data_IF_900917239637
#
_entry.id   IF_900917239637
#
_cell.length_a   1.000
_cell.length_b   1.000
_cell.length_c   1.000
_cell.angle_alpha   90.00
_cell.angle_beta   90.00
_cell.angle_gamma   90.00
#
_symmetry.space_group_name_H-M   'P 1'
#
loop_
_entity.id
_entity.type
_entity.pdbx_description
1 polymer ?
#
# COMPACT_ATOMS: atom_id res chain seq x y z
N UNK A 1 -25.36 -12.42 -17.25
CA UNK A 1 -24.05 -12.17 -16.80
C UNK A 1 -23.18 -11.95 -15.50
N UNK A 2 -22.03 -12.45 -15.72
CA UNK A 2 -21.21 -12.22 -14.24
C UNK A 2 -19.63 -11.84 -13.94
N UNK A 3 -19.39 -11.44 -15.39
CA UNK A 3 -18.23 -11.30 -15.85
C UNK A 3 -18.41 -9.53 -16.69
N UNK A 4 -17.43 -9.05 -16.34
CA UNK A 4 -17.17 -7.36 -17.15
C UNK A 4 -15.86 -6.85 -17.83
N UNK A 5 -15.47 -7.01 -18.97
CA UNK A 5 -14.37 -5.97 -18.91
C UNK A 5 -14.17 -5.09 -19.19
N UNK A 6 -13.69 -4.12 -19.45
CA UNK A 6 -12.85 -2.63 -19.37
C UNK A 6 -11.80 -2.69 -19.95
N UNK A 7 -11.00 -2.16 -21.06
CA UNK A 7 -9.93 -2.61 -21.97
C UNK A 7 -9.64 -0.98 -21.60
N UNK A 8 -8.13 -1.16 -21.22
CA UNK A 8 -7.00 0.36 -20.93
C UNK A 8 -5.77 0.09 -22.31
N UNK A 9 -5.42 1.20 -22.80
CA UNK A 9 -4.24 1.27 -23.54
C UNK A 9 -3.24 1.83 -23.01
N UNK A 10 -3.35 2.37 -21.72
CA UNK A 10 -2.43 2.34 -20.25
C UNK A 10 -1.96 1.18 -19.76
N UNK A 11 -1.08 0.76 -20.24
CA UNK A 11 -0.54 -0.82 -19.85
C UNK A 11 0.22 -0.40 -18.48
N UNK A 12 1.23 0.55 -18.38
CA UNK A 12 1.53 0.69 -17.45
C UNK A 12 1.26 0.92 -16.39
N UNK A 13 0.44 1.70 -16.34
CA UNK A 13 -0.60 2.37 -15.25
C UNK A 13 -1.49 1.32 -14.45
N UNK A 14 -2.23 0.43 -15.18
CA UNK A 14 -2.61 -0.80 -14.89
C UNK A 14 -1.73 -1.71 -14.00
N UNK A 15 -0.38 -2.12 -14.81
CA UNK A 15 0.76 -3.03 -13.98
C UNK A 15 1.05 -2.42 -12.88
N UNK A 16 1.47 -0.78 -12.42
CA UNK A 16 1.88 -0.21 -11.39
C UNK A 16 1.04 -0.08 -10.29
N UNK A 17 -0.95 0.10 -10.70
CA UNK A 17 -2.39 0.06 -10.00
C UNK A 17 -2.08 -1.16 -9.17
N UNK A 18 -1.71 -2.17 -9.79
CA UNK A 18 -1.82 -3.62 -8.98
C UNK A 18 -0.75 -3.89 -8.26
N UNK A 19 0.81 -3.49 -8.79
CA UNK A 19 1.37 -3.46 -7.76
C UNK A 19 1.46 -2.91 -6.31
N UNK A 20 1.57 -1.79 -6.66
CA UNK A 20 1.70 -0.50 -5.46
C UNK A 20 0.73 -0.22 -4.59
N UNK A 21 -0.78 -0.80 -4.67
CA UNK A 21 -1.68 -1.14 -3.61
C UNK A 21 -2.18 -2.39 -2.54
N UNK A 22 -0.61 -3.00 -2.77
CA UNK A 22 -0.28 -4.18 -2.03
C UNK A 22 0.40 -3.84 -1.10
N UNK A 23 0.93 -2.81 -1.19
CA UNK A 23 2.25 -1.85 0.05
C UNK A 23 1.13 -1.49 0.49
N UNK A 24 0.14 -0.44 0.07
CA UNK A 24 -1.11 -0.05 0.64
C UNK A 24 -1.61 -0.59 1.75
N UNK A 25 -2.49 -2.45 0.79
CA UNK A 25 -2.84 -2.85 2.06
C UNK A 25 -1.96 -3.58 3.01
N UNK A 26 -0.58 -4.05 2.87
CA UNK A 26 0.35 -4.05 4.27
C UNK A 26 -0.37 -3.21 5.28
N UNK A 27 0.04 -1.93 5.17
CA UNK A 27 -0.78 -0.50 5.88
C UNK A 27 -1.69 -0.71 6.21
N UNK A 28 -2.61 -1.04 5.48
CA UNK A 28 -3.80 -1.13 5.70
C UNK A 28 -4.22 -1.90 6.59
N UNK A 29 -3.60 -3.59 6.78
CA UNK A 29 -3.39 -4.40 7.95
C UNK A 29 -2.63 -4.08 8.51
N UNK A 30 -1.62 -3.30 9.21
CA UNK A 30 -0.98 -2.82 10.11
C UNK A 30 -2.05 -1.78 11.11
N UNK A 31 -2.74 -1.27 10.30
CA UNK A 31 -3.98 -0.18 11.24
C UNK A 31 -5.10 -1.23 11.55
N UNK A 32 -5.68 -2.33 11.09
CA UNK A 32 -6.37 -3.77 11.84
C UNK A 32 -6.15 -3.80 12.43
N UNK A 33 -4.52 -4.31 12.86
CA UNK A 33 -3.68 -5.18 13.93
C UNK A 33 -3.61 -4.27 15.21
N UNK A 34 -3.51 -3.20 15.08
CA UNK A 34 -3.52 -2.04 15.85
C UNK A 34 -4.59 -1.62 16.46
N UNK A 35 -5.43 -1.78 15.98
CA UNK A 35 -7.71 -1.53 16.27
C UNK A 35 -7.23 0.44 15.89
N UNK A 36 -7.26 0.46 15.39
CA UNK A 36 -7.15 2.10 14.85
C UNK A 36 -8.79 2.04 14.15
N UNK A 37 -9.50 1.31 13.81
CA UNK A 37 -10.85 1.78 12.81
C UNK A 37 -10.82 1.80 11.57
N UNK A 38 -12.16 1.57 11.36
CA UNK A 38 -12.07 2.00 9.66
C UNK A 38 -11.89 3.19 9.23
N UNK A 39 -11.86 4.71 10.05
CA UNK A 39 -11.79 6.21 9.80
C UNK A 39 -10.01 5.83 9.29
N UNK A 40 -9.25 5.85 10.60
CA UNK A 40 -8.01 5.59 10.19
C UNK A 40 -7.60 5.12 8.75
N UNK A 41 -8.08 3.84 8.91
CA UNK A 41 -8.19 2.73 7.70
C UNK A 41 -8.00 3.70 6.20
N UNK A 42 -9.23 4.28 6.05
CA UNK A 42 -9.90 5.37 5.03
C UNK A 42 -8.91 6.22 4.72
N UNK A 43 -8.60 6.72 5.67
CA UNK A 43 -7.42 8.02 6.02
C UNK A 43 -6.36 7.53 5.04
N UNK A 44 -5.97 6.43 5.68
CA UNK A 44 -5.03 6.10 5.32
C UNK A 44 -4.76 5.53 3.29
N UNK A 45 -6.21 4.38 3.37
CA UNK A 45 -5.77 4.43 1.67
C UNK A 45 -5.98 5.32 0.98
N UNK A 46 -6.93 6.91 1.55
CA UNK A 46 -6.93 8.11 0.62
C UNK A 46 -5.74 8.76 -0.07
N UNK A 47 -4.79 8.63 1.14
CA UNK A 47 -3.55 9.05 1.08
C UNK A 47 -2.48 8.28 0.22
N UNK A 48 -2.65 6.87 0.98
CA UNK A 48 -2.21 5.69 -0.40
C UNK A 48 -1.89 6.04 -1.70
N UNK A 49 -3.87 6.33 -2.05
CA UNK A 49 -4.13 6.30 -3.39
C UNK A 49 -3.28 7.26 -4.15
N UNK A 50 -3.09 8.78 -3.49
CA UNK A 50 -2.49 9.59 -4.29
C UNK A 50 -0.42 9.27 -4.21
N UNK A 51 -0.08 8.68 -3.29
CA UNK A 51 1.25 7.84 -3.46
C UNK A 51 0.77 7.07 -4.50
N UNK A 52 0.26 6.31 -4.29
CA UNK A 52 -0.04 5.20 -5.78
C UNK A 52 0.27 6.34 -7.19
N UNK A 53 -0.84 7.08 -7.50
CA UNK A 53 -0.67 8.05 -8.50
C UNK A 53 0.99 8.73 -8.65
N UNK A 54 1.22 9.16 -7.92
CA UNK A 54 2.33 10.05 -7.67
C UNK A 54 3.60 9.05 -8.38
N UNK A 55 3.65 8.12 -7.76
CA UNK A 55 4.83 7.03 -8.15
C UNK A 55 4.60 6.55 -9.49
N UNK A 56 3.21 6.16 -9.52
CA UNK A 56 2.94 5.69 -11.38
C UNK A 56 2.98 6.93 -11.89
N UNK A 57 2.70 7.84 -11.91
CA UNK A 57 3.19 8.71 -12.96
C UNK A 57 4.35 9.57 -13.33
N UNK A 58 5.67 9.05 -12.03
CA UNK A 58 6.67 9.15 -12.43
C UNK A 58 7.40 8.02 -13.32
N UNK A 59 6.57 6.91 -12.95
CA UNK A 59 7.14 6.03 -13.82
C UNK A 59 6.50 5.72 -15.54
N UNK A 60 5.84 6.99 -15.65
CA UNK A 60 5.12 7.06 -17.42
C UNK A 60 3.63 6.37 -17.24
N UNK A 61 2.65 5.87 -16.25
CA UNK A 61 1.50 5.78 -16.12
C UNK A 61 0.76 6.91 -16.31
N UNK A 62 -0.74 6.52 -16.80
CA UNK A 62 -1.77 7.92 -16.49
C UNK A 62 -2.52 7.92 -15.35
N UNK A 63 -2.43 9.58 -14.73
CA UNK A 63 -3.28 9.57 -13.82
C UNK A 63 -4.58 8.86 -13.80
N UNK A 64 -5.50 8.95 -14.69
CA UNK A 64 -6.66 8.43 -14.82
C UNK A 64 -7.17 6.59 -14.62
N UNK A 65 -5.38 5.97 -15.16
CA UNK A 65 -5.96 4.87 -14.92
C UNK A 65 -5.73 4.74 -13.74
N UNK A 66 -5.45 5.03 -12.26
CA UNK A 66 -5.27 5.48 -11.04
C UNK A 66 -6.77 5.36 -10.77
N UNK A 67 -7.77 6.16 -11.07
CA UNK A 67 -9.06 6.19 -10.37
C UNK A 67 -9.63 4.91 -10.98
N UNK A 68 -9.29 4.24 -11.63
CA UNK A 68 -9.94 3.42 -12.80
C UNK A 68 -10.20 1.85 -11.57
N UNK A 69 -10.37 0.50 -12.38
CA UNK A 69 -10.59 -0.07 -11.39
C UNK A 69 -9.26 -0.89 -11.43
N UNK A 70 -8.54 -0.77 -12.07
CA UNK A 70 -6.97 -1.52 -12.03
C UNK A 70 -6.01 -0.47 -10.65
N UNK A 71 -6.62 0.59 -10.41
CA UNK A 71 -5.58 1.40 -9.21
C UNK A 71 -6.66 1.75 -8.12
N UNK A 72 -8.41 2.42 -7.77
CA UNK A 72 -8.80 2.75 -6.58
C UNK A 72 -9.99 1.76 -6.27
N UNK A 73 -10.29 0.69 -7.70
CA UNK A 73 -11.37 -0.11 -7.25
C UNK A 73 -10.49 -1.35 -6.64
N UNK A 74 -9.26 -1.74 -7.01
CA UNK A 74 -8.49 -2.99 -6.83
C UNK A 74 -7.70 -2.59 -5.32
N UNK A 75 -7.84 -1.69 -5.14
CA UNK A 75 -7.09 -1.06 -3.76
C UNK A 75 -7.74 -1.51 -2.74
N UNK A 76 -9.70 -1.14 -2.78
CA UNK A 76 -10.52 -0.88 -2.01
C UNK A 76 -10.78 -1.97 -1.47
N UNK A 77 -11.12 -3.76 -2.65
CA UNK A 77 -11.00 -4.58 -2.20
C UNK A 77 -10.03 -5.19 -1.52
N UNK A 78 -8.89 -4.78 -1.95
CA UNK A 78 -7.35 -5.66 -1.27
C UNK A 78 -7.27 -4.66 0.38
N UNK A 79 -7.68 -3.83 0.51
CA UNK A 79 -7.40 -3.04 1.52
C UNK A 79 -8.19 -3.19 2.56
N UNK A 80 -9.81 -3.17 1.94
CA UNK A 80 -10.67 -3.45 3.21
C UNK A 80 -11.43 -4.95 3.03
N UNK A 81 -11.16 -6.01 2.33
CA UNK A 81 -11.01 -7.53 2.45
C UNK A 81 -10.09 -8.10 3.59
N UNK A 82 -10.51 -9.12 4.10
CA UNK A 82 -9.96 -10.46 4.84
C UNK A 82 -9.42 -11.09 4.08
N UNK A 83 -9.73 -11.26 3.19
CA UNK A 83 -9.16 -12.38 1.90
C UNK A 83 -8.00 -11.94 1.63
N UNK A 84 -7.54 -10.62 1.69
CA UNK A 84 -6.73 -9.97 1.13
C UNK A 84 -5.16 -10.40 2.00
N UNK A 85 -4.11 -11.12 1.24
CA UNK A 85 -3.26 -11.72 1.75
C UNK A 85 -2.44 -10.46 2.45
N UNK A 86 -1.88 -9.53 1.75
CA UNK A 86 -1.29 -8.27 2.23
C UNK A 86 -2.25 -8.00 3.19
N UNK A 87 -3.11 -7.66 3.20
CA UNK A 87 -4.02 -7.00 4.24
C UNK A 87 -3.89 -7.73 5.66
N UNK A 88 -4.12 -9.10 5.31
CA UNK A 88 -3.72 -10.29 6.67
C UNK A 88 -2.55 -10.21 7.05
N UNK A 89 -1.78 -10.12 6.29
CA UNK A 89 -0.05 -10.33 6.79
C UNK A 89 0.33 -8.93 7.37
N UNK A 90 -0.15 -7.86 7.17
CA UNK A 90 0.09 -6.79 7.49
C UNK A 90 -0.81 -6.49 9.34
N UNK A 91 -2.28 -7.06 9.33
CA UNK A 91 -2.57 -7.47 10.57
C UNK A 91 -1.81 -7.91 11.96
N UNK A 92 -1.37 -9.07 11.34
CA UNK A 92 -0.72 -9.86 12.23
C UNK A 92 0.38 -9.70 12.41
N UNK A 93 0.99 -8.97 11.61
CA UNK A 93 2.29 -7.50 11.89
C UNK A 93 2.15 -6.52 12.86
N UNK A 94 0.62 -5.76 12.52
CA UNK A 94 0.80 -5.02 13.40
C UNK A 94 -0.08 -5.05 14.65
N UNK A 95 -0.29 -6.66 15.33
CA UNK A 95 -1.00 -7.14 16.54
C UNK A 95 0.57 -7.81 16.91
N UNK A 96 2.05 -7.20 16.54
CA UNK A 96 2.81 -7.79 16.96
C UNK A 96 3.68 -8.97 16.65
N UNK A 97 3.79 -9.69 15.81
CA UNK A 97 3.50 -11.28 15.00
C UNK A 97 5.25 -10.89 14.61
N UNK A 98 6.18 -11.58 14.94
CA UNK A 98 6.98 -11.56 14.54
C UNK A 98 7.64 -11.79 12.95
N UNK A 99 8.32 -10.72 12.11
CA UNK A 99 7.92 -10.92 11.04
C UNK A 99 8.73 -12.01 10.01
N UNK A 100 9.92 -12.27 10.80
CA UNK A 100 10.96 -13.52 10.20
C UNK A 100 9.91 -14.89 10.55
N UNK A 101 9.11 -15.44 11.57
CA UNK A 101 8.02 -16.02 11.24
C UNK A 101 7.38 -15.94 10.73
N UNK A 102 6.56 -14.74 10.84
CA UNK A 102 5.22 -14.59 9.22
C UNK A 102 5.66 -14.93 7.78
N UNK A 103 7.23 -14.51 7.59
CA UNK A 103 7.58 -14.71 6.59
C UNK A 103 7.79 -16.64 5.84
N UNK A 104 7.77 -17.12 6.96
CA UNK A 104 7.98 -18.96 7.00
C UNK A 104 6.72 -19.68 7.08
N UNK A 105 5.93 -18.82 7.83
CA UNK A 105 4.96 -19.46 7.60
C UNK A 105 3.34 -19.34 6.39
N UNK A 106 3.80 -18.29 5.71
CA UNK A 106 3.30 -17.84 4.66
C UNK A 106 3.17 -19.00 3.39
N UNK A 107 2.32 -19.67 3.33
CA UNK A 107 2.18 -20.54 2.29
C UNK A 107 2.11 -19.60 0.94
N UNK A 108 1.95 -18.52 0.57
CA UNK A 108 1.48 -17.88 -0.41
C UNK A 108 2.74 -16.90 -0.41
N UNK A 109 2.97 -16.01 -1.76
CA UNK A 109 3.88 -15.48 -1.65
C UNK A 109 3.07 -14.34 -1.65
N UNK A 110 3.47 -12.77 -0.29
CA UNK A 110 3.04 -11.77 0.17
C UNK A 110 3.80 -10.69 -0.78
N UNK A 111 2.82 -10.11 -1.92
CA UNK A 111 3.48 -9.43 -3.17
C UNK A 111 4.35 -8.01 -2.64
N UNK A 112 3.31 -7.52 -1.38
CA UNK A 112 3.88 -6.18 -1.19
C UNK A 112 4.74 -5.99 -0.49
N UNK A 113 5.49 -7.44 0.46
CA UNK A 113 6.44 -7.56 0.79
C UNK A 113 7.92 -7.17 0.05
N UNK A 114 8.04 -7.83 -1.09
CA UNK A 114 8.84 -7.55 -1.99
C UNK A 114 8.91 -6.28 -3.69
N UNK A 115 7.38 -5.76 -3.39
CA UNK A 115 6.96 -4.99 -4.28
C UNK A 115 7.39 -3.68 -3.62
N UNK A 116 7.20 -3.54 -2.07
CA UNK A 116 8.21 -1.86 -1.08
C UNK A 116 9.35 -2.17 -1.24
N UNK A 117 10.03 -3.07 -1.16
CA UNK A 117 11.67 -2.68 -1.72
C UNK A 117 12.35 -2.59 -2.95
N UNK A 118 11.31 -3.17 -4.30
CA UNK A 118 11.77 -2.30 -5.46
C UNK A 118 11.24 -0.73 -5.86
N UNK A 119 9.95 -0.49 -4.75
CA UNK A 119 9.76 0.54 -5.53
C UNK A 119 9.99 1.73 -4.62
N UNK A 120 11.07 1.22 -3.16
CA UNK A 120 11.70 2.00 -2.82
C UNK A 120 12.89 2.99 -3.65
N UNK A 121 13.66 2.14 -3.82
CA UNK A 121 14.81 2.21 -5.30
C UNK A 121 13.89 3.53 -5.91
N UNK A 122 12.86 3.49 -6.53
CA UNK A 122 12.26 4.28 -7.51
C UNK A 122 11.84 5.78 -7.20
N UNK A 123 11.29 5.78 -5.27
CA UNK A 123 11.11 6.52 -4.48
C UNK A 123 12.56 7.95 -4.40
N UNK A 124 13.39 6.83 -4.03
CA UNK A 124 14.73 7.62 -3.74
C UNK A 124 15.11 8.44 -5.21
N UNK A 125 15.33 7.67 -6.24
CA UNK A 125 15.77 7.80 -7.18
C UNK A 125 15.01 8.98 -7.83
N UNK A 126 13.40 9.01 -7.70
CA UNK A 126 12.94 10.28 -8.46
C UNK A 126 12.70 11.22 -7.12
N UNK A 127 12.79 11.31 -6.16
CA UNK A 127 12.57 12.12 -4.57
C UNK A 127 11.34 12.25 -4.56
N UNK A 128 10.81 11.14 -4.65
CA UNK A 128 9.16 11.45 -4.40
C UNK A 128 8.95 11.66 -2.78
N UNK A 129 8.16 12.08 -2.50
CA UNK A 129 7.05 11.73 -1.06
C UNK A 129 6.20 10.89 -1.23
N UNK A 130 6.42 9.60 -0.84
CA UNK A 130 5.75 8.49 -0.11
C UNK A 130 5.44 7.99 0.91
N UNK A 131 5.26 8.74 1.80
CA UNK A 131 5.18 8.10 3.25
C UNK A 131 5.05 7.19 3.73
N UNK A 132 3.92 6.38 2.93
CA UNK A 132 3.08 5.30 3.38
C UNK A 132 4.51 4.36 3.23
N UNK A 133 4.91 4.30 1.81
CA UNK A 133 5.83 3.52 1.11
C UNK A 133 6.84 3.51 2.49
N UNK A 134 7.34 4.67 2.45
CA UNK A 134 8.55 5.08 3.48
C UNK A 134 8.67 3.95 4.85
N UNK A 135 7.34 4.27 5.14
CA UNK A 135 7.23 3.19 7.07
C UNK A 135 7.24 2.09 6.55
N UNK A 136 6.07 1.27 5.14
CA UNK A 136 6.29 0.24 5.10
C UNK A 136 7.69 -0.74 4.94
N UNK A 137 8.12 0.15 4.44
CA UNK A 137 10.00 -0.72 3.77
C UNK A 137 10.29 0.07 5.38
N UNK A 138 10.50 0.77 6.18
CA UNK A 138 11.15 0.91 7.27
C UNK A 138 10.69 -0.31 8.36
N UNK A 139 9.45 -0.70 8.32
CA UNK A 139 9.19 -1.60 9.28
C UNK A 139 9.47 -3.24 8.61
N UNK A 140 9.44 -3.43 7.64
CA UNK A 140 9.81 -4.41 6.84
C UNK A 140 11.33 -5.05 6.70
N UNK A 141 12.22 -3.36 6.49
CA UNK A 141 13.38 -3.91 6.25
C UNK A 141 14.30 -3.58 6.76
N UNK A 142 13.91 -1.95 7.94
CA UNK A 142 14.59 -1.71 9.09
C UNK A 142 14.18 -1.95 10.08
N UNK A 143 13.64 -2.80 10.36
CA UNK A 143 13.09 -3.74 11.94
C UNK A 143 12.38 -2.22 12.44
N UNK A 144 11.58 -1.18 11.92
CA UNK A 144 10.64 -0.15 13.15
C UNK A 144 9.46 -0.57 13.32
N UNK A 145 9.01 -0.73 14.44
CA UNK A 145 8.37 -1.24 14.90
C UNK A 145 6.79 -0.57 14.58
N UNK A 146 5.96 -1.40 14.30
CA UNK A 146 5.20 -1.18 13.42
C UNK A 146 3.69 0.18 14.00
N UNK A 147 3.63 -0.30 15.62
CA UNK A 147 3.57 1.19 16.11
C UNK A 147 3.84 2.61 16.26
N UNK A 148 5.70 2.43 15.76
CA UNK A 148 5.96 3.76 15.70
C UNK A 148 5.57 4.42 14.43
N UNK A 149 6.12 3.21 13.30
CA UNK A 149 5.65 3.96 11.97
C UNK A 149 4.14 3.96 11.76
N UNK A 150 3.45 3.96 12.65
CA UNK A 150 1.62 3.96 11.97
C UNK A 150 1.83 5.57 12.94
N UNK A 151 2.56 5.85 14.58
CA UNK A 151 2.78 6.98 14.98
C UNK A 151 3.56 8.32 14.19
N UNK A 152 4.05 8.11 13.19
CA UNK A 152 4.99 8.86 12.51
C UNK A 152 4.00 9.27 11.32
N UNK A 153 3.28 8.51 10.45
CA UNK A 153 2.39 8.51 9.45
C UNK A 153 1.04 9.83 10.01
N UNK A 154 0.76 9.57 11.31
CA UNK A 154 -0.14 10.04 12.07
C UNK A 154 0.10 11.38 12.69
N UNK A 155 1.41 11.66 12.84
CA UNK A 155 2.09 12.94 13.67
C UNK A 155 2.22 13.90 12.72
N UNK A 156 2.36 13.15 11.19
CA UNK A 156 2.69 14.40 10.23
C UNK A 156 1.80 15.55 10.10
N UNK A 157 2.89 16.49 9.67
CA UNK A 157 2.33 18.20 9.74
C UNK A 157 0.83 18.37 9.03
N UNK A 158 0.05 18.46 8.68
CA UNK A 158 -1.41 18.65 7.64
C UNK A 158 -0.93 19.65 6.52
N UNK A 159 -1.12 18.98 5.55
CA UNK A 159 -0.98 19.60 4.03
C UNK A 159 -2.18 19.91 3.41
N UNK A 160 -2.34 20.77 2.83
CA UNK A 160 -3.01 21.09 1.61
C UNK A 160 -3.98 19.39 1.24
N UNK A 161 -4.97 19.31 0.73
CA UNK A 161 -5.64 17.98 0.34
C UNK A 161 -4.93 17.83 -1.14
N UNK A 162 -4.60 18.86 -1.97
CA UNK A 162 -4.04 18.83 -3.41
C UNK A 162 -2.19 19.04 -3.57
N UNK A 163 -1.85 18.67 -2.53
CA UNK A 163 -0.21 18.71 -2.61
C UNK A 163 0.27 17.47 -2.61
#
# INVERSE_FOLDING_TARGET
PHFRVYTSRDRLGVEYGGALKNVIALAAGVCAGLGLGYNSNAALVTRGMAEMRRIGIYLGGHVDTFSGLSGLGDLMVTCFSSLSRNRSFGERLGAGADLEALLRESVSVVEGYHAVRSVAAIIDKGKLEAPIHQEVYAMLYQGKPARQAMGDLLSREARKEDD
#
